data_IF_687216161028
#
_entry.id   IF_687216161028
#
_cell.length_a   1.000
_cell.length_b   1.000
_cell.length_c   1.000
_cell.angle_alpha   90.00
_cell.angle_beta   90.00
_cell.angle_gamma   90.00
#
_symmetry.space_group_name_H-M   'P 1'
#
loop_
_entity.id
_entity.type
_entity.pdbx_description
1 polymer ?
#
# COMPACT_ATOMS: atom_id res chain seq x y z
N UNK A 1 -0.90 -73.29 -66.65
CA UNK A 1 0.21 -72.82 -67.82
C UNK A 1 0.06 -71.53 -67.66
N UNK A 2 1.40 -70.91 -67.57
CA UNK A 2 2.11 -69.51 -67.67
C UNK A 2 1.55 -68.69 -66.74
N UNK A 3 2.36 -68.75 -65.25
CA UNK A 3 3.82 -67.77 -65.37
C UNK A 3 4.01 -65.79 -66.08
N UNK A 4 3.51 -65.14 -65.21
CA UNK A 4 4.51 -64.30 -64.80
C UNK A 4 4.76 -63.41 -63.75
N UNK A 5 5.55 -63.55 -63.02
CA UNK A 5 6.11 -62.52 -61.58
C UNK A 5 6.41 -60.83 -62.06
N UNK A 6 6.72 -60.11 -60.98
CA UNK A 6 6.20 -59.01 -60.69
C UNK A 6 7.13 -57.92 -61.15
N UNK A 7 6.97 -56.75 -60.20
CA UNK A 7 7.95 -55.37 -59.83
C UNK A 7 7.10 -54.21 -59.42
N UNK A 8 7.76 -54.25 -58.23
CA UNK A 8 7.91 -52.72 -57.26
C UNK A 8 8.13 -51.59 -57.86
N UNK A 9 7.46 -50.45 -57.30
CA UNK A 9 7.76 -48.93 -57.22
C UNK A 9 6.14 -48.29 -57.18
N UNK A 10 6.75 -46.92 -56.43
CA UNK A 10 7.15 -46.37 -55.53
C UNK A 10 6.32 -45.05 -54.95
N UNK A 11 6.40 -44.69 -53.72
CA UNK A 11 6.30 -43.37 -53.19
C UNK A 11 4.86 -42.84 -54.28
N UNK A 12 3.93 -42.51 -53.38
CA UNK A 12 3.74 -40.57 -53.58
C UNK A 12 2.77 -40.44 -52.36
N UNK A 13 2.81 -40.10 -50.81
CA UNK A 13 2.23 -39.50 -49.84
C UNK A 13 1.95 -38.04 -50.52
N UNK A 14 0.95 -37.65 -50.62
CA UNK A 14 0.58 -35.93 -50.84
C UNK A 14 -0.27 -36.22 -49.10
N UNK A 15 0.53 -35.06 -48.36
CA UNK A 15 -0.07 -35.04 -47.40
C UNK A 15 -0.73 -33.74 -47.51
N UNK A 16 -1.84 -33.15 -47.02
CA UNK A 16 -2.35 -32.53 -47.41
C UNK A 16 -2.83 -31.35 -45.86
N UNK A 17 -1.19 -31.23 -45.02
CA UNK A 17 -1.39 -30.24 -44.07
C UNK A 17 -1.90 -29.00 -44.17
N UNK A 18 -2.84 -28.55 -43.70
CA UNK A 18 -4.16 -28.02 -43.67
C UNK A 18 -3.10 -26.62 -42.85
N UNK A 19 -2.60 -25.57 -43.33
CA UNK A 19 -1.93 -24.62 -42.74
C UNK A 19 -2.54 -23.73 -42.18
N UNK A 20 -2.76 -23.92 -40.61
CA UNK A 20 -2.93 -22.97 -39.55
C UNK A 20 -2.56 -21.65 -39.49
N UNK A 21 -2.23 -20.84 -39.95
CA UNK A 21 -1.58 -19.33 -39.89
C UNK A 21 -1.87 -18.69 -38.53
N UNK A 22 -1.35 -18.99 -37.33
CA UNK A 22 -1.34 -18.67 -36.27
C UNK A 22 -0.91 -17.27 -36.01
N UNK A 23 -1.53 -16.15 -36.90
CA UNK A 23 -1.10 -15.10 -35.68
C UNK A 23 -0.97 -14.29 -34.62
N UNK A 24 0.23 -15.18 -33.81
CA UNK A 24 0.76 -14.79 -32.69
C UNK A 24 1.64 -13.18 -32.92
N UNK A 25 0.79 -12.36 -32.58
CA UNK A 25 0.87 -11.20 -32.52
C UNK A 25 1.92 -10.98 -31.34
N UNK A 26 3.55 -11.00 -31.24
CA UNK A 26 4.19 -10.96 -30.46
C UNK A 26 3.83 -9.53 -29.76
N UNK A 27 2.85 -9.33 -28.77
CA UNK A 27 3.06 -7.90 -27.76
C UNK A 27 4.32 -7.75 -27.18
N UNK A 28 5.41 -7.19 -27.48
CA UNK A 28 6.33 -6.48 -27.22
C UNK A 28 5.85 -5.78 -25.85
N UNK A 29 5.52 -6.36 -24.34
CA UNK A 29 5.65 -5.50 -23.35
C UNK A 29 7.33 -4.87 -23.37
N UNK A 30 7.20 -3.81 -23.73
CA UNK A 30 8.51 -2.53 -23.10
C UNK A 30 7.93 -2.51 -21.55
N UNK A 31 9.21 -2.46 -21.13
CA UNK A 31 8.54 -2.08 -19.29
C UNK A 31 9.08 -0.35 -19.70
N UNK A 32 7.83 -0.26 -19.23
CA UNK A 32 7.75 1.04 -19.09
C UNK A 32 8.58 1.92 -18.22
N UNK A 33 9.26 2.59 -18.27
CA UNK A 33 10.23 3.61 -17.24
C UNK A 33 9.29 4.00 -16.03
N UNK A 34 9.31 3.25 -14.95
CA UNK A 34 8.50 3.90 -14.14
C UNK A 34 9.27 5.08 -13.43
N UNK A 35 8.45 6.30 -14.09
CA UNK A 35 9.13 7.56 -13.12
C UNK A 35 8.95 7.86 -12.13
N UNK A 36 10.37 8.04 -11.34
CA UNK A 36 10.19 8.36 -10.19
C UNK A 36 9.30 9.46 -9.69
N UNK A 37 8.61 8.95 -8.22
CA UNK A 37 7.58 10.21 -7.94
C UNK A 37 8.20 11.19 -7.99
N UNK A 38 7.68 13.02 -7.87
CA UNK A 38 8.37 13.65 -7.23
C UNK A 38 8.98 13.98 -5.67
N UNK A 39 10.09 14.12 -5.33
CA UNK A 39 10.57 14.33 -4.32
C UNK A 39 9.93 15.28 -3.43
N UNK A 40 8.95 15.23 -2.31
CA UNK A 40 8.55 16.26 -2.19
C UNK A 40 9.06 17.44 -1.05
N UNK A 41 9.21 18.58 -1.36
CA UNK A 41 10.31 19.87 -1.31
C UNK A 41 10.51 19.54 0.60
N UNK A 42 11.69 20.24 1.24
CA UNK A 42 11.85 20.21 2.55
C UNK A 42 10.40 20.80 3.18
N UNK A 43 10.10 20.04 4.39
CA UNK A 43 8.94 20.55 5.23
C UNK A 43 7.83 20.80 4.31
N UNK A 44 7.39 20.24 3.69
CA UNK A 44 5.85 20.37 2.77
C UNK A 44 4.71 19.61 4.03
N UNK A 45 4.26 20.90 4.50
CA UNK A 45 3.27 20.44 5.41
C UNK A 45 1.77 19.73 4.56
N UNK A 46 1.17 18.45 5.32
CA UNK A 46 0.92 17.49 4.72
C UNK A 46 -0.92 18.23 5.40
N UNK A 47 -2.10 17.58 4.64
CA UNK A 47 -3.21 17.90 4.83
C UNK A 47 -3.82 16.59 5.61
N UNK A 48 -3.79 16.98 6.36
CA UNK A 48 -4.47 15.65 7.50
C UNK A 48 -6.44 15.90 7.69
N UNK A 49 -6.91 14.27 7.14
CA UNK A 49 -8.73 14.74 7.51
C UNK A 49 -9.08 13.71 8.53
N UNK A 50 -10.37 14.10 9.08
CA UNK A 50 -10.67 13.09 9.92
C UNK A 50 -11.47 11.76 9.24
N UNK A 51 -11.18 10.84 9.59
CA UNK A 51 -12.18 9.75 9.12
C UNK A 51 -12.86 8.66 9.86
N UNK A 52 -13.67 7.90 9.97
CA UNK A 52 -14.34 6.82 10.66
C UNK A 52 -13.68 5.63 10.08
N UNK A 53 -13.28 4.45 10.60
CA UNK A 53 -13.20 3.18 10.66
C UNK A 53 -13.05 2.51 9.20
N UNK A 54 -14.93 2.33 9.32
CA UNK A 54 -15.74 1.60 8.49
C UNK A 54 -15.36 2.42 6.86
N UNK A 55 -15.87 3.91 6.99
CA UNK A 55 -15.58 4.79 5.61
C UNK A 55 -13.97 4.64 5.10
N UNK A 56 -13.09 4.62 5.73
CA UNK A 56 -12.01 4.67 5.24
C UNK A 56 -11.45 2.95 4.51
N UNK A 57 -12.20 2.01 4.99
CA UNK A 57 -11.86 1.06 4.77
C UNK A 57 -12.89 0.64 3.03
N UNK A 58 -13.70 1.10 2.57
CA UNK A 58 -14.34 1.44 1.74
C UNK A 58 -13.76 1.93 0.43
N UNK A 59 -12.96 2.72 0.93
CA UNK A 59 -11.58 2.96 0.60
C UNK A 59 -10.98 2.35 -0.58
N UNK A 60 -10.29 1.37 -0.44
CA UNK A 60 -9.59 -0.02 -0.81
C UNK A 60 -9.95 -1.09 -0.59
N UNK A 61 -11.35 -1.81 -0.29
CA UNK A 61 -12.01 -2.62 -0.14
C UNK A 61 -13.77 -2.35 -0.26
N UNK A 62 -14.07 -3.40 -1.38
CA UNK A 62 -15.49 -3.58 -1.96
C UNK A 62 -16.49 -3.51 -1.49
N UNK A 63 -16.28 -4.70 -0.17
CA UNK A 63 -17.65 -5.19 0.35
C UNK A 63 -17.03 -4.32 2.01
N UNK A 64 -15.88 -3.38 2.41
CA UNK A 64 -15.42 -2.33 3.07
C UNK A 64 -14.89 -3.67 4.44
N UNK A 65 -14.23 -4.26 4.35
CA UNK A 65 -13.76 -5.14 5.25
C UNK A 65 -12.09 -5.33 5.34
N UNK A 66 -11.54 -4.72 5.58
CA UNK A 66 -9.87 -4.48 5.41
C UNK A 66 -9.53 -5.71 6.50
N UNK A 67 -8.78 -7.19 5.84
CA UNK A 67 -8.00 -8.07 6.53
C UNK A 67 -6.52 -7.35 6.65
N UNK A 68 -6.19 -6.57 8.18
CA UNK A 68 -4.61 -6.29 8.10
C UNK A 68 -3.50 -7.28 9.07
N UNK A 69 -2.65 -6.73 8.15
CA UNK A 69 -1.22 -7.73 8.75
C UNK A 69 -0.91 -6.75 10.19
N UNK A 70 -0.68 -6.84 10.99
CA UNK A 70 0.28 -6.28 11.61
C UNK A 70 1.29 -6.43 12.34
N UNK A 71 2.56 -5.71 12.48
CA UNK A 71 3.54 -5.63 13.35
C UNK A 71 3.46 -4.32 14.38
N UNK A 72 4.37 -4.91 15.52
CA UNK A 72 4.53 -4.30 16.23
C UNK A 72 6.19 -4.40 16.74
N UNK A 73 6.47 -3.38 17.69
CA UNK A 73 7.75 -3.42 18.37
C UNK A 73 7.92 -2.51 19.42
N UNK A 74 8.22 -2.65 20.72
CA UNK A 74 8.62 -2.65 21.96
C UNK A 74 9.65 -1.65 22.63
N UNK A 75 9.33 -0.30 23.08
CA UNK A 75 10.37 0.45 23.49
C UNK A 75 9.98 1.20 24.39
N UNK A 76 11.03 1.45 25.46
CA UNK A 76 11.13 2.59 26.16
C UNK A 76 11.34 3.80 25.70
N UNK A 77 10.35 5.03 26.37
CA UNK A 77 10.00 6.18 25.59
C UNK A 77 11.42 6.99 26.37
N UNK A 78 12.29 8.02 25.70
CA UNK A 78 13.24 8.92 26.57
C UNK A 78 12.97 9.37 27.77
N UNK A 79 13.36 9.35 28.80
CA UNK A 79 12.75 10.41 30.21
C UNK A 79 11.41 9.06 30.83
N UNK A 80 11.27 8.51 30.26
CA UNK A 80 9.97 7.23 30.52
C UNK A 80 10.44 6.31 31.24
N UNK A 81 9.70 5.45 31.78
CA UNK A 81 10.09 3.67 32.18
C UNK A 81 8.42 3.41 32.17
N UNK A 82 8.97 1.49 31.96
CA UNK A 82 7.61 0.98 31.74
C UNK A 82 7.59 0.69 30.00
N UNK A 83 6.47 0.23 29.57
CA UNK A 83 6.42 -0.49 28.24
C UNK A 83 5.74 0.74 27.40
N UNK A 84 6.21 0.76 26.18
CA UNK A 84 5.44 1.63 25.21
C UNK A 84 5.60 0.43 24.01
N UNK A 85 4.85 0.88 22.51
CA UNK A 85 5.14 0.15 21.37
C UNK A 85 4.58 1.01 20.79
N UNK A 86 5.14 0.87 19.14
CA UNK A 86 4.22 1.04 17.64
C UNK A 86 4.20 -0.03 17.03
N UNK A 87 3.00 0.15 16.93
CA UNK A 87 2.01 -0.59 15.88
C UNK A 87 2.02 -0.04 14.64
N UNK A 88 2.02 -1.06 13.77
CA UNK A 88 2.27 -0.81 12.35
C UNK A 88 1.23 -1.43 11.24
N UNK A 89 0.22 -1.07 11.28
CA UNK A 89 -0.64 -1.71 10.52
C UNK A 89 -0.76 -1.71 8.77
N UNK A 90 -0.55 -2.66 7.85
CA UNK A 90 -0.67 -2.71 6.45
C UNK A 90 -1.90 -3.46 6.26
N UNK A 91 -2.46 -2.40 5.31
CA UNK A 91 -3.95 -2.78 4.44
C UNK A 91 -3.62 -3.94 3.05
N UNK A 92 -4.44 -4.73 2.83
CA UNK A 92 -4.05 -5.22 1.26
C UNK A 92 -3.63 -4.28 0.20
N UNK A 93 -3.63 -4.16 -1.08
CA UNK A 93 -3.84 -3.76 -2.04
C UNK A 93 -5.14 -2.81 -2.37
N UNK A 94 -5.33 -1.78 -2.51
CA UNK A 94 -6.87 -1.51 -2.68
C UNK A 94 -7.23 -2.24 -3.77
N UNK A 95 -8.54 -2.90 -3.95
CA UNK A 95 -9.24 -3.87 -4.86
C UNK A 95 -9.48 -2.88 -5.87
N UNK A 96 -9.74 -3.98 -7.61
CA UNK A 96 -9.93 -2.77 -8.52
C UNK A 96 -11.65 -1.89 -8.71
N UNK A 97 -11.72 -0.92 -9.04
CA UNK A 97 -12.85 0.32 -8.78
C UNK A 97 -12.98 0.60 -7.27
N UNK A 98 -12.20 0.36 -6.76
CA UNK A 98 -11.74 1.01 -5.21
C UNK A 98 -11.10 2.63 -5.64
N UNK A 99 -11.06 3.47 -4.97
CA UNK A 99 -10.38 4.85 -4.91
C UNK A 99 -8.86 4.23 -4.45
N UNK A 100 -8.55 3.31 -3.82
CA UNK A 100 -7.14 2.93 -3.74
C UNK A 100 -6.61 1.90 -4.19
N UNK A 101 -7.37 1.58 -5.50
CA UNK A 101 -6.88 0.70 -6.21
C UNK A 101 -5.68 0.81 -6.66
N UNK A 102 -5.32 -0.79 -6.10
CA UNK A 102 -3.62 -0.96 -6.79
C UNK A 102 -2.35 0.23 -5.50
N UNK A 103 -2.97 0.27 -4.45
CA UNK A 103 -2.32 1.14 -3.53
C UNK A 103 -2.77 0.47 -2.07
N UNK A 104 -1.06 0.92 -1.35
CA UNK A 104 -1.64 0.02 -0.23
C UNK A 104 -2.19 1.37 0.80
N UNK A 105 -2.59 1.02 1.91
CA UNK A 105 -2.91 2.12 3.10
C UNK A 105 -1.76 1.73 4.51
N UNK A 106 -1.52 2.45 5.09
CA UNK A 106 -0.57 2.03 6.58
C UNK A 106 -1.12 3.09 7.60
N UNK A 107 -1.23 2.15 8.61
CA UNK A 107 -1.90 2.57 9.86
C UNK A 107 -0.47 2.80 11.10
N UNK A 108 -0.46 3.37 11.32
CA UNK A 108 0.55 3.55 12.60
C UNK A 108 -0.37 3.72 13.63
N UNK A 109 0.16 3.20 15.17
CA UNK A 109 -0.07 3.51 16.59
C UNK A 109 0.85 3.69 17.68
N UNK A 110 0.82 4.13 18.15
CA UNK A 110 1.52 4.36 19.50
C UNK A 110 1.06 4.36 20.45
N UNK A 111 1.16 3.26 21.41
CA UNK A 111 0.83 2.66 22.95
C UNK A 111 1.74 3.40 23.73
N UNK A 112 1.30 4.34 24.68
CA UNK A 112 1.99 4.83 25.60
C UNK A 112 1.49 4.30 27.52
N UNK A 113 0.28 3.63 26.90
CA UNK A 113 -0.57 3.54 28.32
C UNK A 113 0.26 3.10 29.70
N UNK A 114 1.16 2.15 29.65
CA UNK A 114 2.18 1.54 30.34
C UNK A 114 3.31 2.66 30.63
N UNK A 115 3.50 3.68 29.76
CA UNK A 115 5.01 4.77 29.34
C UNK A 115 4.45 5.56 31.03
N UNK A 116 5.22 5.73 31.98
CA UNK A 116 5.25 6.58 32.92
C UNK A 116 6.71 7.47 32.78
N UNK A 117 6.50 8.84 32.83
CA UNK A 117 7.80 9.80 33.07
C UNK A 117 8.28 9.53 34.64
N UNK A 118 9.68 9.78 34.55
CA UNK A 118 10.90 9.58 36.12
C UNK A 118 10.70 10.85 36.32
N UNK A 119 10.67 12.17 35.78
CA UNK A 119 11.54 13.04 36.07
C UNK A 119 9.71 14.19 35.78
N UNK A 120 9.66 14.48 35.00
CA UNK A 120 8.35 15.11 34.60
C UNK A 120 7.16 14.12 33.50
N UNK A 121 5.73 14.75 32.94
CA UNK A 121 4.83 14.27 32.64
C UNK A 121 5.54 13.87 30.97
N UNK A 122 6.12 12.66 30.42
CA UNK A 122 6.56 11.89 29.28
C UNK A 122 5.63 12.27 28.22
N UNK A 123 5.65 13.22 27.68
CA UNK A 123 4.77 13.46 26.42
C UNK A 123 5.43 13.01 24.56
N UNK A 124 4.53 13.13 24.16
CA UNK A 124 5.15 12.97 22.92
C UNK A 124 4.96 13.58 22.30
N UNK A 125 5.67 15.01 21.73
CA UNK A 125 5.50 15.60 20.99
C UNK A 125 5.87 15.51 19.63
N UNK A 126 6.72 14.43 19.22
CA UNK A 126 6.47 14.63 17.70
C UNK A 126 6.81 12.54 17.87
N UNK A 127 6.84 12.33 16.43
CA UNK A 127 6.88 11.04 15.77
C UNK A 127 7.41 11.11 14.69
N UNK A 128 8.47 10.55 14.29
CA UNK A 128 9.08 10.36 12.89
C UNK A 128 9.23 8.68 12.09
N UNK A 129 8.96 8.34 10.79
CA UNK A 129 8.72 7.81 10.04
C UNK A 129 9.28 7.81 8.71
N UNK A 130 10.30 6.85 8.19
CA UNK A 130 10.71 6.88 7.41
C UNK A 130 9.67 5.95 6.89
N UNK A 131 9.09 6.78 5.72
CA UNK A 131 7.75 6.54 5.13
C UNK A 131 8.16 5.96 3.88
N UNK A 132 9.24 6.89 3.27
CA UNK A 132 8.70 6.78 1.75
C UNK A 132 7.95 7.91 0.62
N UNK A 133 7.73 7.89 -0.40
CA UNK A 133 6.49 9.00 -0.72
C UNK A 133 5.54 8.85 -0.44
N UNK A 134 4.42 9.33 -0.61
CA UNK A 134 2.84 8.95 -0.13
C UNK A 134 2.34 9.36 -1.51
N UNK A 135 0.72 8.66 -1.54
CA UNK A 135 0.08 9.84 -2.93
C UNK A 135 -1.09 9.67 -2.04
N UNK A 136 -1.36 11.10 -2.55
CA UNK A 136 -2.79 11.68 -1.97
C UNK A 136 -3.68 11.00 -2.91
N UNK A 137 -5.00 10.97 -1.85
CA UNK A 137 -6.22 10.77 -2.34
C UNK A 137 -7.82 11.58 -1.36
N UNK A 138 -8.63 11.53 -1.90
CA UNK A 138 -9.70 11.82 -1.55
C UNK A 138 -9.87 11.11 0.01
N UNK A 139 -9.69 10.95 1.17
CA UNK A 139 -9.84 9.86 2.08
C UNK A 139 -11.32 10.55 2.57
N UNK A 140 -11.47 11.90 2.70
CA UNK A 140 -12.79 12.59 3.72
C UNK A 140 -14.01 12.59 2.68
N UNK A 141 -13.99 11.98 1.33
CA UNK A 141 -15.05 12.22 0.10
C UNK A 141 -15.45 13.61 0.05
N UNK A 142 -14.68 14.60 -0.22
CA UNK A 142 -14.83 16.27 -0.29
C UNK A 142 -14.60 16.64 -1.73
N UNK A 143 -13.79 15.15 -2.21
CA UNK A 143 -13.57 15.54 -3.53
C UNK A 143 -12.31 16.43 -3.64
N UNK A 144 -11.33 16.54 -3.08
CA UNK A 144 -9.99 17.18 -2.66
C UNK A 144 -9.38 15.84 -2.42
N UNK A 145 -7.79 15.74 -2.84
CA UNK A 145 -6.92 14.83 -2.87
C UNK A 145 -6.60 15.25 -1.12
N UNK A 146 -6.28 14.32 -0.54
CA UNK A 146 -5.77 14.60 1.14
C UNK A 146 -4.77 13.81 0.99
N UNK A 147 -3.21 14.38 1.82
CA UNK A 147 -1.97 13.90 1.91
C UNK A 147 -2.33 12.38 3.38
N UNK A 148 -2.98 12.46 4.33
CA UNK A 148 -3.30 11.84 5.10
C UNK A 148 -4.38 11.75 6.09
N UNK A 149 -5.12 10.35 6.65
CA UNK A 149 -6.29 10.20 6.74
C UNK A 149 -5.86 9.76 8.35
N UNK A 150 -6.69 10.78 9.42
CA UNK A 150 -6.86 9.90 10.73
C UNK A 150 -7.64 9.40 11.01
N UNK A 151 -7.92 7.79 11.55
CA UNK A 151 -9.21 7.29 11.93
C UNK A 151 -9.97 8.06 13.98
N UNK A 152 -10.22 8.70 13.48
CA UNK A 152 -10.93 9.40 14.75
C UNK A 152 -12.35 8.63 15.52
N UNK A 153 -12.93 7.78 14.57
CA UNK A 153 -13.99 6.63 15.03
C UNK A 153 -13.86 5.22 14.73
N UNK A 154 -14.31 4.54 15.52
CA UNK A 154 -14.29 2.99 15.42
C UNK A 154 -12.36 2.58 15.37
N UNK A 155 -11.98 3.71 15.53
CA UNK A 155 -10.97 2.60 15.73
C UNK A 155 -9.89 2.88 17.23
N UNK A 156 -8.78 2.08 17.36
CA UNK A 156 -8.32 2.68 18.71
C UNK A 156 -7.49 3.50 19.07
N UNK A 157 -7.03 4.07 19.68
CA UNK A 157 -6.73 5.95 20.25
C UNK A 157 -7.27 6.44 20.38
N UNK A 158 -7.06 7.42 21.28
CA UNK A 158 -7.81 8.69 21.51
C UNK A 158 -6.86 10.50 21.47
N UNK A 159 -6.00 9.74 20.65
CA UNK A 159 -5.04 11.38 20.26
C UNK A 159 -4.77 11.23 19.20
N UNK A 160 -4.71 12.06 18.65
CA UNK A 160 -4.30 12.59 17.02
C UNK A 160 -3.45 13.60 16.85
N UNK A 161 -2.47 13.29 15.64
CA UNK A 161 -1.65 14.32 15.42
C UNK A 161 -2.46 15.70 15.12
N UNK A 162 -1.61 16.87 15.37
CA UNK A 162 -2.37 18.32 15.08
C UNK A 162 -1.66 18.64 13.65
N UNK A 163 -0.25 18.17 13.15
CA UNK A 163 -0.11 18.19 12.04
C UNK A 163 0.61 17.28 11.66
N UNK A 164 1.14 17.38 10.64
CA UNK A 164 2.11 16.51 9.88
C UNK A 164 3.07 17.21 8.65
N UNK A 165 4.18 16.87 8.55
CA UNK A 165 4.89 17.30 7.31
C UNK A 165 5.86 16.01 6.72
N UNK A 166 6.26 16.02 5.61
CA UNK A 166 7.35 15.12 4.46
C UNK A 166 8.28 15.95 4.21
N UNK A 167 9.44 15.40 4.85
CA UNK A 167 10.75 16.22 4.37
C UNK A 167 11.64 14.44 3.72
N UNK A 168 11.82 14.32 2.29
CA UNK A 168 12.57 13.48 1.85
C UNK A 168 11.12 12.22 1.81
N UNK A 169 11.71 11.43 2.46
CA UNK A 169 11.22 10.03 2.89
C UNK A 169 10.88 9.90 4.42
N UNK A 170 11.00 11.22 5.15
CA UNK A 170 11.13 11.06 6.65
C UNK A 170 8.73 12.02 6.77
N UNK A 171 8.50 11.12 7.29
CA UNK A 171 6.93 11.77 7.36
C UNK A 171 6.94 11.93 9.08
N UNK A 172 6.51 13.34 9.42
CA UNK A 172 6.94 13.70 10.76
C UNK A 172 5.47 14.10 11.57
N UNK A 173 4.71 13.33 12.09
CA UNK A 173 3.54 13.78 13.17
C UNK A 173 4.26 14.60 14.39
N UNK A 174 3.21 15.69 14.39
CA UNK A 174 3.21 16.46 15.69
C UNK A 174 2.13 16.80 16.25
N UNK A 175 2.18 16.73 17.43
CA UNK A 175 0.91 16.25 18.58
C UNK A 175 0.79 17.31 19.38
N UNK A 176 -0.15 18.39 19.68
CA UNK A 176 -0.61 19.22 20.47
C UNK A 176 -2.51 19.48 20.84
N UNK A 177 -2.40 19.15 22.13
CA UNK A 177 -1.43 18.89 22.95
C UNK A 177 -0.81 17.41 23.09
N UNK A 178 0.49 17.84 23.60
CA UNK A 178 1.35 16.47 23.67
C UNK A 178 0.90 15.41 24.68
#
# INVERSE_FOLDING_TARGET
MNVHQPRRTLLQRVSFLTLVFALLLSHLVTPQPVAAAPKAAPGAALTLVDVSAPDINCLFDTDCTITVSDLADYFTPPGASGSAFLQSRTWPVGEAGTPGEGRYAYLYRADLRNAVGVTAASCVTTMRIDFGPIVPLDYNGDQKPDDVFVIVKGGLGNIRPAAADLTGDTLTFMFDPP
#
